data_IF_569183770396
#
_entry.id   IF_569183770396
#
_cell.length_a   1.000
_cell.length_b   1.000
_cell.length_c   1.000
_cell.angle_alpha   90.00
_cell.angle_beta   90.00
_cell.angle_gamma   90.00
#
_symmetry.space_group_name_H-M   'P 1'
#
loop_
_entity.id
_entity.type
_entity.pdbx_description
1 polymer ?
#
# COMPACT_ATOMS: atom_id res chain seq x y z
N UNK A 1 -13.83 3.73 5.15
CA UNK A 1 -13.07 3.87 6.17
C UNK A 1 -12.19 5.29 5.61
N UNK A 2 -11.41 4.85 4.52
CA UNK A 2 -10.54 5.57 4.13
C UNK A 2 -10.29 7.15 4.11
N UNK A 3 -11.76 7.77 3.98
CA UNK A 3 -12.47 9.18 3.78
C UNK A 3 -11.89 9.39 5.53
N UNK A 4 -12.14 8.58 6.56
CA UNK A 4 -12.44 8.97 7.86
C UNK A 4 -10.99 9.10 8.08
N UNK A 5 -9.98 8.30 7.85
CA UNK A 5 -8.47 8.46 8.27
C UNK A 5 -8.21 9.68 7.04
N UNK A 6 -8.53 10.47 6.18
CA UNK A 6 -7.96 11.75 5.30
C UNK A 6 -8.11 12.92 6.37
N UNK A 7 -9.45 12.41 7.51
CA UNK A 7 -10.11 13.64 7.80
C UNK A 7 -9.29 13.83 9.03
N UNK A 8 -8.99 12.31 9.70
CA UNK A 8 -8.53 12.31 11.05
C UNK A 8 -6.69 13.00 10.79
N UNK A 9 -6.31 12.57 9.56
CA UNK A 9 -4.76 13.29 9.72
C UNK A 9 -4.54 14.50 9.00
N UNK A 10 -5.95 15.33 8.71
CA UNK A 10 -6.13 16.52 8.50
C UNK A 10 -6.09 17.39 10.28
N UNK A 11 -7.38 16.55 10.61
CA UNK A 11 -7.59 17.26 12.03
C UNK A 11 -5.93 17.25 13.11
N UNK A 12 -5.14 15.94 12.93
CA UNK A 12 -3.61 15.66 13.44
C UNK A 12 -2.56 16.90 13.04
N UNK A 13 -2.78 17.19 11.95
CA UNK A 13 -1.94 18.02 11.11
C UNK A 13 -2.37 19.84 11.91
N UNK A 14 -3.43 20.08 11.85
CA UNK A 14 -4.10 20.92 12.24
C UNK A 14 -3.93 21.12 13.85
N UNK A 15 -4.18 19.88 14.40
CA UNK A 15 -3.78 20.10 15.94
C UNK A 15 -1.73 20.08 16.49
N UNK A 16 -1.00 20.06 15.51
CA UNK A 16 0.15 19.55 15.45
C UNK A 16 0.27 21.61 16.05
N UNK A 17 1.26 21.26 16.97
CA UNK A 17 1.95 22.69 17.15
C UNK A 17 3.58 22.62 17.59
N UNK A 18 4.45 23.44 17.42
CA UNK A 18 5.71 23.51 17.79
C UNK A 18 6.24 22.84 18.87
N UNK A 19 5.61 23.13 19.91
CA UNK A 19 5.58 22.79 21.41
C UNK A 19 5.15 21.47 21.64
N UNK A 20 4.21 21.38 20.82
CA UNK A 20 3.19 19.52 20.94
C UNK A 20 3.35 18.90 19.36
N UNK A 21 4.41 18.32 18.91
CA UNK A 21 4.65 17.54 17.38
C UNK A 21 3.65 16.63 17.40
N UNK A 22 3.13 16.23 16.75
CA UNK A 22 2.44 15.35 16.20
C UNK A 22 2.63 14.31 15.09
N UNK A 23 4.09 14.34 14.32
CA UNK A 23 4.47 14.08 13.55
C UNK A 23 4.51 12.51 13.31
N UNK A 24 4.71 11.91 14.57
CA UNK A 24 4.80 10.34 14.43
C UNK A 24 3.12 9.86 14.24
N UNK A 25 2.48 10.43 15.22
CA UNK A 25 1.04 9.86 14.78
C UNK A 25 0.58 10.01 13.75
N UNK A 26 0.65 11.38 12.75
CA UNK A 26 0.35 11.60 11.56
C UNK A 26 1.14 10.96 10.50
N UNK A 27 2.31 10.60 10.61
CA UNK A 27 3.04 9.41 9.71
C UNK A 27 2.53 7.86 9.99
N UNK A 28 2.20 7.56 11.39
CA UNK A 28 1.76 6.00 11.54
C UNK A 28 -0.24 6.03 10.66
N UNK A 29 -1.02 7.72 10.85
CA UNK A 29 -2.10 7.36 9.81
C UNK A 29 -1.75 7.64 8.32
N UNK A 30 -1.10 8.37 8.26
CA UNK A 30 -0.95 8.29 6.51
C UNK A 30 -0.54 6.84 6.23
N UNK A 31 0.80 5.87 7.02
CA UNK A 31 0.99 4.52 6.28
C UNK A 31 -0.12 3.54 6.31
N UNK A 32 -0.89 3.61 7.53
CA UNK A 32 -2.49 3.05 7.33
C UNK A 32 -3.56 3.21 6.27
N UNK A 33 -3.29 4.53 5.97
CA UNK A 33 -4.73 4.93 4.87
C UNK A 33 -4.00 4.30 3.68
N UNK A 34 -2.52 4.62 3.24
CA UNK A 34 -1.74 3.90 2.17
C UNK A 34 -2.11 2.12 2.23
N UNK A 35 -2.42 1.28 3.44
CA UNK A 35 -1.78 0.26 3.61
C UNK A 35 -4.20 -0.07 3.19
N UNK A 36 -4.97 0.80 3.56
CA UNK A 36 -6.43 0.56 3.16
C UNK A 36 -6.55 0.45 1.33
N UNK A 37 -5.68 1.35 1.01
CA UNK A 37 -5.60 2.01 0.17
C UNK A 37 -5.30 0.52 -1.33
N UNK A 38 -4.32 0.28 -0.76
CA UNK A 38 -3.37 -0.74 -1.42
C UNK A 38 -4.46 -2.46 -1.73
N UNK A 39 -4.65 -2.47 -0.60
CA UNK A 39 -6.07 -3.57 -0.20
C UNK A 39 -6.85 -3.48 -1.19
N UNK A 40 -7.98 -2.43 -1.31
CA UNK A 40 -8.59 -1.56 -1.97
C UNK A 40 -8.37 -1.88 -3.66
N UNK A 41 -7.29 -1.55 -3.67
CA UNK A 41 -6.75 -1.75 -5.36
C UNK A 41 -6.39 -2.86 -5.74
N UNK A 42 -5.87 -4.04 -5.03
CA UNK A 42 -5.71 -5.60 -5.26
C UNK A 42 -7.37 -6.17 -5.38
N UNK A 43 -8.43 -5.81 -4.17
CA UNK A 43 -9.62 -6.34 -4.13
C UNK A 43 -10.35 -5.76 -5.89
N UNK A 44 -10.14 -4.45 -6.17
CA UNK A 44 -10.41 -3.75 -7.58
C UNK A 44 -10.11 -4.61 -8.62
N UNK A 45 -8.48 -4.94 -8.34
CA UNK A 45 -7.67 -5.85 -9.67
C UNK A 45 -8.72 -7.13 -9.57
N UNK A 46 -8.92 -7.83 -8.07
CA UNK A 46 -9.29 -9.44 -8.69
C UNK A 46 -10.66 -9.19 -8.98
N UNK A 47 -11.46 -8.02 -9.10
CA UNK A 47 -12.92 -8.05 -9.70
C UNK A 47 -12.78 -8.06 -11.07
N UNK A 48 -11.75 -6.89 -11.32
CA UNK A 48 -11.91 -6.97 -12.59
C UNK A 48 -11.15 -8.21 -13.93
N UNK A 49 -10.55 -8.68 -13.40
CA UNK A 49 -9.75 -10.12 -13.35
C UNK A 49 -10.68 -11.12 -13.84
N UNK A 50 -11.93 -10.93 -13.06
CA UNK A 50 -13.33 -11.84 -13.41
C UNK A 50 -14.58 -11.43 -14.88
N UNK A 51 -14.21 -10.09 -14.86
CA UNK A 51 -15.20 -9.86 -16.00
C UNK A 51 -14.22 -8.58 -17.21
N UNK A 52 -13.17 -8.66 -17.34
CA UNK A 52 -12.40 -8.28 -19.02
C UNK A 52 -12.19 -9.58 -19.01
N UNK A 53 -12.23 -9.75 -20.00
CA UNK A 53 -11.12 -10.78 -20.91
C UNK A 53 -9.92 -10.50 -21.46
N UNK A 54 -8.84 -10.84 -21.49
CA UNK A 54 -7.61 -10.25 -22.20
C UNK A 54 -7.81 -9.60 -23.90
N UNK A 55 -7.42 -9.10 -24.30
CA UNK A 55 -7.47 -8.15 -25.37
C UNK A 55 -6.90 -8.82 -26.52
N UNK A 56 -7.96 -9.48 -27.77
CA UNK A 56 -7.68 -9.87 -29.11
C UNK A 56 -5.66 -10.20 -29.33
N UNK A 57 -4.63 -8.36 -29.05
CA UNK A 57 -4.07 -8.37 -29.21
C UNK A 57 -2.94 -9.03 -28.63
N UNK A 58 -3.27 -9.29 -27.18
CA UNK A 58 -2.60 -10.27 -26.07
C UNK A 58 -1.34 -10.81 -26.74
N UNK A 59 -1.53 -12.06 -27.51
CA UNK A 59 -0.68 -12.86 -27.91
C UNK A 59 0.70 -11.82 -28.97
N UNK A 60 0.17 -11.00 -29.42
CA UNK A 60 1.06 -9.66 -30.41
C UNK A 60 2.07 -9.25 -29.21
N UNK A 61 1.28 -8.77 -27.99
CA UNK A 61 2.08 -8.56 -26.82
C UNK A 61 3.09 -9.08 -26.57
N UNK A 62 2.74 -10.43 -26.26
CA UNK A 62 3.58 -11.61 -25.77
C UNK A 62 4.89 -11.87 -26.11
N UNK A 63 4.67 -11.63 -27.76
CA UNK A 63 5.61 -12.16 -28.87
C UNK A 63 6.59 -10.66 -28.80
N UNK A 64 6.12 -9.29 -28.84
CA UNK A 64 6.99 -8.14 -28.28
C UNK A 64 7.65 -8.00 -27.11
N UNK A 65 7.11 -8.51 -26.15
CA UNK A 65 7.40 -8.11 -25.01
C UNK A 65 8.44 -9.23 -24.06
N UNK A 66 8.50 -10.69 -24.63
CA UNK A 66 8.96 -11.96 -24.19
C UNK A 66 8.39 -11.99 -23.00
N UNK A 67 7.18 -11.83 -22.47
CA UNK A 67 6.40 -11.71 -21.33
C UNK A 67 5.39 -12.69 -21.46
N UNK A 68 5.19 -13.59 -20.67
CA UNK A 68 4.14 -14.76 -20.94
C UNK A 68 3.16 -14.26 -20.40
N UNK A 69 2.89 -13.65 -19.17
CA UNK A 69 2.02 -13.09 -18.46
C UNK A 69 1.17 -12.00 -18.86
N UNK A 70 1.83 -11.37 -20.28
CA UNK A 70 1.10 -10.45 -20.70
C UNK A 70 -0.25 -11.22 -22.06
N UNK A 71 -0.04 -12.30 -21.95
CA UNK A 71 -1.27 -13.57 -22.29
C UNK A 71 -2.73 -12.64 -21.20
N UNK A 72 -2.16 -12.45 -20.36
CA UNK A 72 -3.41 -11.89 -19.34
C UNK A 72 -3.83 -10.73 -19.51
N UNK A 73 -3.45 -9.78 -20.48
CA UNK A 73 -3.73 -8.12 -20.92
C UNK A 73 -3.58 -7.55 -19.78
N UNK A 74 -4.19 -6.25 -19.70
CA UNK A 74 -3.93 -5.27 -18.65
C UNK A 74 -3.60 -5.73 -16.80
N UNK A 75 -4.88 -7.09 -16.78
CA UNK A 75 -4.26 -7.08 -15.21
C UNK A 75 -3.24 -7.75 -14.81
N UNK A 76 -1.95 -8.49 -15.89
CA UNK A 76 -0.61 -8.10 -14.98
C UNK A 76 -0.05 -7.08 -14.73
N UNK A 77 -0.64 -5.90 -15.65
CA UNK A 77 0.42 -4.63 -14.71
C UNK A 77 0.09 -4.17 -13.94
N UNK A 78 -1.40 -4.29 -13.42
CA UNK A 78 -2.11 -4.26 -12.02
C UNK A 78 -1.75 -4.55 -11.15
N UNK A 79 -1.56 -5.98 -11.04
CA UNK A 79 -1.13 -6.68 -10.39
C UNK A 79 0.16 -6.62 -10.34
N UNK A 80 1.59 -6.37 -10.82
CA UNK A 80 2.63 -6.40 -10.76
C UNK A 80 2.77 -4.52 -10.12
N UNK A 81 1.69 -3.49 -9.97
CA UNK A 81 1.90 -2.23 -9.41
C UNK A 81 1.21 -2.63 -7.95
N UNK A 82 -0.41 -3.54 -7.70
CA UNK A 82 -0.13 -3.99 -6.36
C UNK A 82 1.25 -3.85 -6.00
N UNK A 83 1.47 -5.26 -6.37
CA UNK A 83 3.27 -5.87 -5.84
C UNK A 83 3.79 -4.60 -4.99
N UNK A 84 4.30 -3.71 -5.99
CA UNK A 84 4.91 -2.42 -5.31
C UNK A 84 4.64 -1.72 -4.55
N UNK A 85 3.24 -1.49 -5.03
CA UNK A 85 2.43 -0.40 -3.89
C UNK A 85 2.15 -0.79 -2.45
N UNK A 86 2.12 -2.28 -2.20
CA UNK A 86 2.38 -2.59 -0.89
C UNK A 86 3.95 -3.29 -0.56
N UNK A 87 4.62 -3.51 -1.29
CA UNK A 87 6.13 -3.43 -1.06
C UNK A 87 6.71 -2.32 -0.46
N UNK A 88 6.18 -0.83 -1.21
CA UNK A 88 6.17 0.56 -1.08
C UNK A 88 5.87 0.75 0.40
N UNK A 89 4.62 0.67 0.60
CA UNK A 89 4.19 0.52 2.29
C UNK A 89 4.72 0.16 3.35
N UNK A 90 5.08 -1.63 3.16
CA UNK A 90 6.21 -2.22 3.81
C UNK A 90 7.72 -1.68 4.17
N UNK A 91 8.25 -0.69 3.20
CA UNK A 91 9.23 0.23 3.36
C UNK A 91 8.98 1.32 4.20
N UNK A 92 7.35 2.05 3.97
CA UNK A 92 7.28 3.06 4.69
C UNK A 92 6.77 2.73 6.62
N UNK A 93 6.57 1.30 6.90
CA UNK A 93 6.31 0.83 8.20
C UNK A 93 7.56 0.63 8.79
N UNK A 94 8.77 -0.01 7.68
CA UNK A 94 9.72 -0.33 8.49
C UNK A 94 10.83 1.00 9.05
N UNK A 95 10.59 2.16 7.76
CA UNK A 95 11.27 3.07 8.22
C UNK A 95 10.78 4.04 9.28
N UNK A 96 9.21 3.68 9.40
CA UNK A 96 8.62 4.67 10.75
C UNK A 96 9.12 3.90 11.67
N UNK A 97 9.00 2.75 12.14
CA UNK A 97 10.11 1.76 13.36
C UNK A 97 11.55 2.09 13.21
N UNK A 98 12.05 2.47 12.70
CA UNK A 98 13.62 2.52 12.69
C UNK A 98 13.99 4.02 13.18
N UNK A 99 12.95 4.79 12.81
CA UNK A 99 12.75 6.60 13.11
C UNK A 99 11.93 6.30 14.82
N UNK A 100 11.67 5.50 15.08
CA UNK A 100 10.36 5.33 16.38
C UNK A 100 11.14 5.31 17.70
N UNK A 101 12.14 6.13 18.21
CA UNK A 101 12.96 6.05 19.11
C UNK A 101 12.40 5.71 20.22
N UNK A 102 11.82 6.77 20.55
CA UNK A 102 11.15 6.76 22.20
C UNK A 102 9.42 5.88 22.38
N UNK A 103 9.50 5.27 20.73
CA UNK A 103 8.13 3.84 21.45
C UNK A 103 8.78 2.88 22.55
N UNK A 104 7.13 2.76 22.91
CA UNK A 104 7.24 1.57 23.79
C UNK A 104 7.59 0.08 23.13
N UNK A 105 8.24 -1.04 23.39
CA UNK A 105 8.03 -1.86 23.16
C UNK A 105 6.59 -2.81 22.44
N UNK A 106 6.03 -2.43 22.57
CA UNK A 106 4.17 -2.60 22.10
C UNK A 106 3.86 -1.97 21.10
N UNK A 107 4.31 -0.79 21.03
CA UNK A 107 4.00 0.12 19.44
C UNK A 107 4.98 -0.54 18.84
N UNK A 108 6.37 -0.56 19.07
CA UNK A 108 7.41 -1.16 18.13
C UNK A 108 7.14 -2.69 17.51
N UNK A 109 6.45 -3.85 18.42
CA UNK A 109 5.67 -4.70 17.72
C UNK A 109 5.17 -4.53 16.81
N UNK A 110 3.68 -3.78 17.12
CA UNK A 110 3.07 -3.91 16.44
C UNK A 110 2.97 -3.39 15.09
N UNK A 111 3.98 -1.99 14.66
CA UNK A 111 4.57 -1.29 13.68
C UNK A 111 5.55 -2.83 13.04
N UNK A 112 5.91 -4.09 13.58
CA UNK A 112 6.90 -5.24 13.09
C UNK A 112 5.40 -5.64 12.32
N UNK A 113 4.48 -6.41 13.25
CA UNK A 113 3.77 -6.71 13.08
C UNK A 113 2.76 -6.12 10.95
N UNK A 114 2.56 -4.91 11.51
CA UNK A 114 1.91 -4.05 10.58
C UNK A 114 3.29 -4.40 9.10
N UNK A 115 4.07 -4.36 8.96
CA UNK A 115 5.66 -4.27 8.01
C UNK A 115 5.51 -5.47 7.96
N UNK A 116 5.20 -6.87 9.05
CA UNK A 116 4.85 -7.76 8.06
C UNK A 116 3.72 -8.71 7.60
N UNK A 117 2.48 -7.52 7.97
CA UNK A 117 1.21 -7.95 6.58
C UNK A 117 1.70 -7.45 5.52
N UNK A 118 2.17 -6.59 5.51
CA UNK A 118 2.42 -5.90 3.81
C UNK A 118 3.49 -6.98 3.38
N UNK A 119 4.73 -7.37 3.72
CA UNK A 119 5.52 -8.71 2.82
C UNK A 119 4.64 -9.65 2.92
N UNK A 120 4.06 -10.49 3.79
CA UNK A 120 3.19 -11.33 3.36
C UNK A 120 1.88 -11.02 1.33
N UNK A 121 1.56 -9.65 1.75
CA UNK A 121 1.08 -9.70 0.53
C UNK A 121 1.48 -9.34 -0.89
N UNK A 122 3.13 -9.16 -0.62
CA UNK A 122 4.09 -8.72 -2.05
C UNK A 122 4.13 -9.72 -2.61
#
# INVERSE_FOLDING_TARGET
>A
AIIHYNKAIAALKAASTPSHNLTFQTEYMKIRTEFLQCLLQLIYTCNILCIVPPPAIAATIVQNTRDEYQRHGYITNQLRKCVKEIKNCGDMHWKLYQTAFDADPATLENMQILQQMCVLLE
#
